data_IF_805697957379
#
_entry.id   IF_805697957379
#
_cell.length_a   1.000
_cell.length_b   1.000
_cell.length_c   1.000
_cell.angle_alpha   90.00
_cell.angle_beta   90.00
_cell.angle_gamma   90.00
#
_symmetry.space_group_name_H-M   'P 1'
#
loop_
_entity.id
_entity.type
_entity.pdbx_description
1 polymer ?
#
# COMPACT_ATOMS: atom_id res chain seq x y z
N UNK A 1 -20.10 -0.11 -19.46
CA UNK A 1 -19.27 0.93 -19.92
C UNK A 1 -18.91 2.38 -18.60
N UNK A 2 -20.28 2.17 -17.80
CA UNK A 2 -20.00 2.97 -16.98
C UNK A 2 -18.46 2.67 -15.58
N UNK A 3 -18.36 1.17 -15.41
CA UNK A 3 -17.58 0.80 -14.39
C UNK A 3 -16.43 0.63 -15.12
N UNK A 4 -15.86 0.76 -16.46
CA UNK A 4 -14.38 1.09 -17.26
C UNK A 4 -14.20 2.49 -16.98
N UNK A 5 -15.03 3.19 -16.90
CA UNK A 5 -14.77 4.97 -16.96
C UNK A 5 -14.82 5.17 -15.82
N UNK A 6 -15.18 4.94 -14.33
CA UNK A 6 -14.42 5.20 -13.32
C UNK A 6 -13.54 4.80 -13.29
N UNK A 7 -13.29 3.17 -12.87
CA UNK A 7 -11.22 3.06 -13.29
C UNK A 7 -10.30 3.51 -13.79
N UNK A 8 -10.85 3.89 -14.78
CA UNK A 8 -9.53 4.97 -15.24
C UNK A 8 -9.57 6.06 -14.91
N UNK A 9 -11.05 6.91 -13.73
CA UNK A 9 -10.58 8.46 -13.58
C UNK A 9 -9.84 7.97 -11.71
N UNK A 10 -9.83 6.69 -11.37
CA UNK A 10 -9.24 6.49 -10.00
C UNK A 10 -7.85 5.84 -10.50
N UNK A 11 -7.02 5.06 -11.53
CA UNK A 11 -6.13 5.51 -12.07
C UNK A 11 -5.14 6.61 -12.65
N UNK A 12 -6.12 7.90 -12.97
CA UNK A 12 -5.60 8.91 -12.85
C UNK A 12 -5.11 9.23 -12.24
N UNK A 13 -6.24 9.45 -11.35
CA UNK A 13 -5.92 10.53 -9.78
C UNK A 13 -4.92 9.82 -9.02
N UNK A 14 -4.84 8.27 -9.01
CA UNK A 14 -3.22 7.86 -8.33
C UNK A 14 -2.15 8.74 -8.80
N UNK A 15 -2.45 8.42 -10.04
CA UNK A 15 -0.99 8.91 -11.02
C UNK A 15 -0.81 10.68 -11.04
N UNK A 16 -1.60 11.21 -10.82
CA UNK A 16 -1.37 12.66 -10.31
C UNK A 16 -0.78 12.86 -8.68
N UNK A 17 -1.41 12.53 -7.92
CA UNK A 17 -0.86 11.93 -6.69
C UNK A 17 0.53 11.39 -6.39
N UNK A 18 1.06 10.48 -6.83
CA UNK A 18 2.19 10.48 -7.60
C UNK A 18 3.20 11.42 -7.88
N UNK A 19 2.50 11.90 -9.08
CA UNK A 19 3.30 12.79 -10.11
C UNK A 19 3.78 14.27 -8.45
N UNK A 20 2.51 14.57 -7.80
CA UNK A 20 2.83 15.50 -6.38
C UNK A 20 4.02 15.46 -5.76
N UNK A 21 3.76 13.64 -5.13
CA UNK A 21 4.89 13.43 -4.46
C UNK A 21 5.92 13.38 -5.01
N UNK A 22 6.29 13.14 -6.16
CA UNK A 22 7.63 13.53 -6.74
C UNK A 22 8.06 14.94 -6.59
N UNK A 23 7.37 15.67 -6.59
CA UNK A 23 7.16 16.87 -7.05
C UNK A 23 7.88 17.98 -5.72
N UNK A 24 7.08 17.74 -4.53
CA UNK A 24 7.57 17.98 -3.16
C UNK A 24 8.57 17.16 -2.26
N UNK A 25 9.24 16.07 -3.00
CA UNK A 25 10.24 15.68 -2.65
C UNK A 25 11.73 16.44 -3.56
N UNK A 26 11.61 16.47 -4.53
CA UNK A 26 12.51 17.40 -5.37
C UNK A 26 12.53 18.94 -4.68
N UNK A 27 11.46 19.45 -4.17
CA UNK A 27 11.26 20.98 -3.47
C UNK A 27 12.16 20.49 -1.85
N UNK A 28 11.66 19.51 -1.39
CA UNK A 28 12.09 19.31 0.26
C UNK A 28 13.88 19.39 -0.31
N UNK A 29 14.57 18.33 -0.86
CA UNK A 29 15.83 18.28 -1.54
C UNK A 29 16.55 19.78 -1.89
N UNK A 30 15.96 20.54 -2.43
CA UNK A 30 15.97 22.03 -2.65
C UNK A 30 16.81 22.75 -1.37
N UNK A 31 15.25 22.80 0.11
CA UNK A 31 15.29 23.25 1.27
C UNK A 31 16.82 23.03 1.76
N UNK A 32 16.86 21.23 1.89
CA UNK A 32 17.82 21.02 2.50
C UNK A 32 18.74 21.39 1.91
N UNK A 33 19.23 21.37 1.01
CA UNK A 33 20.40 21.65 0.07
C UNK A 33 20.78 23.21 0.50
N UNK A 34 20.15 24.42 0.17
CA UNK A 34 19.71 25.48 0.49
C UNK A 34 20.11 25.78 2.27
N UNK A 35 20.01 24.71 2.22
CA UNK A 35 19.96 24.89 4.68
C UNK A 35 20.87 24.40 4.78
N UNK A 36 21.91 23.39 4.09
CA UNK A 36 23.06 22.99 4.11
C UNK A 36 24.38 24.19 3.89
N UNK A 37 23.75 24.75 2.73
CA UNK A 37 25.00 25.90 1.88
C UNK A 37 24.70 27.18 2.97
N UNK A 38 23.62 27.29 3.47
CA UNK A 38 23.26 28.66 4.88
C UNK A 38 24.52 28.27 5.97
N UNK A 39 24.54 27.39 6.02
CA UNK A 39 25.43 26.60 7.64
C UNK A 39 26.54 26.65 7.18
N UNK A 40 27.47 26.96 6.33
CA UNK A 40 28.90 26.52 5.64
C UNK A 40 29.17 24.92 6.00
N UNK A 41 28.38 23.72 5.60
CA UNK A 41 28.56 22.69 6.01
C UNK A 41 28.90 21.62 5.17
N UNK A 42 29.28 22.38 3.70
CA UNK A 42 29.55 21.46 2.34
C UNK A 42 31.02 22.40 1.70
N UNK A 43 31.58 21.21 1.47
CA UNK A 43 33.07 21.04 0.43
C UNK A 43 32.89 22.13 -1.04
N UNK A 44 31.46 22.36 -1.37
CA UNK A 44 31.22 23.34 -2.12
C UNK A 44 31.78 24.81 -1.53
N UNK A 45 32.89 25.16 -2.00
CA UNK A 45 33.77 26.76 -1.83
C UNK A 45 32.91 27.74 -1.81
N UNK A 46 32.81 28.81 -0.76
CA UNK A 46 32.43 30.27 -0.64
C UNK A 46 32.31 30.74 -1.77
N UNK A 47 32.08 30.27 -3.10
CA UNK A 47 32.08 31.03 -4.52
C UNK A 47 30.90 31.15 -4.57
N UNK A 48 29.94 31.82 -4.52
CA UNK A 48 28.59 31.96 -5.13
C UNK A 48 28.52 31.65 -6.35
N UNK A 49 29.23 31.87 -7.76
CA UNK A 49 29.14 31.28 -8.63
C UNK A 49 28.70 29.77 -9.05
N UNK A 50 29.78 28.88 -8.13
CA UNK A 50 29.86 27.66 -8.19
C UNK A 50 28.14 27.34 -7.66
N UNK A 51 28.08 27.65 -6.15
CA UNK A 51 26.85 27.50 -5.76
C UNK A 51 25.59 27.23 -7.10
N UNK A 52 25.66 28.75 -7.50
CA UNK A 52 24.87 28.77 -8.38
C UNK A 52 25.10 27.55 -9.95
N UNK A 53 26.11 27.19 -10.44
CA UNK A 53 26.04 26.49 -11.32
C UNK A 53 25.78 25.07 -10.83
N UNK A 54 25.65 24.75 -9.60
CA UNK A 54 25.27 23.52 -9.32
C UNK A 54 23.83 23.71 -9.01
N UNK A 55 23.42 24.47 -8.31
CA UNK A 55 21.79 24.79 -8.53
C UNK A 55 20.96 24.08 -9.46
N UNK A 56 21.48 24.77 -10.85
CA UNK A 56 20.59 24.86 -12.25
C UNK A 56 20.43 23.94 -12.33
N UNK A 57 20.81 22.52 -12.10
CA UNK A 57 20.45 20.93 -12.65
C UNK A 57 18.54 20.84 -12.00
N UNK A 58 19.03 21.11 -11.12
CA UNK A 58 17.86 20.73 -9.68
C UNK A 58 16.33 21.86 -10.07
N UNK A 59 17.03 22.98 -10.10
CA UNK A 59 15.65 24.00 -10.47
C UNK A 59 15.01 23.66 -11.82
N UNK A 60 16.01 23.66 -12.78
CA UNK A 60 15.51 22.99 -14.17
C UNK A 60 14.35 21.90 -14.17
N UNK A 61 15.45 20.70 -13.10
CA UNK A 61 14.06 19.20 -12.84
C UNK A 61 13.06 20.05 -12.40
N UNK A 62 13.28 20.92 -11.34
CA UNK A 62 11.65 21.08 -10.84
C UNK A 62 10.68 21.74 -11.38
N UNK A 63 11.41 23.16 -12.14
CA UNK A 63 10.41 23.50 -13.11
C UNK A 63 9.86 22.47 -14.86
N UNK A 64 10.31 21.83 -14.72
CA UNK A 64 10.10 20.99 -15.79
C UNK A 64 9.31 19.85 -15.18
N UNK A 65 8.92 19.79 -13.95
CA UNK A 65 7.63 18.90 -13.19
C UNK A 65 6.89 20.03 -12.81
N UNK A 66 6.86 21.09 -12.50
CA UNK A 66 5.48 21.81 -12.46
C UNK A 66 4.82 22.25 -13.81
N UNK A 67 5.63 22.45 -14.95
CA UNK A 67 5.12 22.53 -16.31
C UNK A 67 4.38 21.23 -16.65
N UNK A 68 5.05 20.18 -16.28
CA UNK A 68 3.82 18.81 -16.44
C UNK A 68 2.98 18.91 -15.65
N UNK A 69 2.54 18.89 -14.50
CA UNK A 69 1.74 18.65 -13.47
C UNK A 69 0.88 20.60 -13.77
N UNK A 70 1.35 20.95 -14.85
CA UNK A 70 0.26 22.04 -14.94
C UNK A 70 -0.78 21.85 -15.64
N UNK A 71 0.33 21.18 -17.24
CA UNK A 71 -0.68 20.60 -18.29
C UNK A 71 -1.31 19.82 -17.88
N UNK A 72 -1.53 18.59 -16.91
CA UNK A 72 -2.12 17.60 -16.70
C UNK A 72 -3.43 18.17 -15.49
N UNK A 73 -2.97 19.04 -15.20
CA UNK A 73 -4.25 19.92 -14.07
C UNK A 73 -5.32 20.69 -15.17
N UNK A 74 -4.76 21.45 -16.67
CA UNK A 74 -5.37 21.48 -17.44
C UNK A 74 -6.34 20.70 -18.29
N UNK A 75 -5.40 19.62 -18.61
CA UNK A 75 -6.46 18.12 -18.92
C UNK A 75 -7.19 18.05 -18.31
N UNK A 76 -7.14 17.64 -16.71
CA UNK A 76 -8.16 16.96 -16.24
C UNK A 76 -9.37 18.04 -16.28
N UNK A 77 -9.04 19.26 -16.30
CA UNK A 77 -10.31 20.68 -16.02
C UNK A 77 -11.17 20.71 -17.49
N UNK A 78 -10.39 20.15 -18.84
CA UNK A 78 -11.02 20.34 -19.76
C UNK A 78 -11.73 18.64 -19.91
N UNK A 79 -11.14 17.71 -19.28
CA UNK A 79 -12.24 16.22 -19.32
C UNK A 79 -13.28 16.74 -18.41
N UNK A 80 -12.78 16.98 -17.00
CA UNK A 80 -14.48 17.47 -16.05
C UNK A 80 -15.05 18.39 -16.52
N UNK A 81 -14.86 18.91 -17.16
CA UNK A 81 -16.11 19.96 -18.61
C UNK A 81 -16.47 19.30 -19.26
N UNK A 82 -16.01 18.09 -20.19
CA UNK A 82 -16.34 17.63 -21.03
C UNK A 82 -17.56 17.02 -20.27
N UNK A 83 -17.26 15.91 -19.21
CA UNK A 83 -18.25 15.27 -18.57
C UNK A 83 -19.44 15.59 -18.03
N UNK A 84 -19.44 16.84 -17.53
CA UNK A 84 -20.22 17.96 -17.02
C UNK A 84 -21.38 18.09 -18.02
N UNK A 85 -20.50 18.45 -19.43
CA UNK A 85 -21.67 18.67 -20.81
C UNK A 85 -22.50 17.06 -20.97
N UNK A 86 -21.58 16.34 -20.90
CA UNK A 86 -22.52 14.57 -21.10
C UNK A 86 -23.26 14.86 -20.29
N UNK A 87 -23.25 15.27 -19.11
CA UNK A 87 -24.09 14.83 -17.88
C UNK A 87 -25.58 15.42 -17.99
N UNK A 88 -25.33 16.65 -18.50
CA UNK A 88 -26.17 17.65 -18.81
C UNK A 88 -27.04 17.24 -19.92
N UNK A 89 -26.17 16.81 -21.00
CA UNK A 89 -26.88 16.07 -22.17
C UNK A 89 -28.12 15.50 -21.82
N UNK A 90 -27.48 14.40 -20.77
CA UNK A 90 -28.06 13.28 -20.12
C UNK A 90 -29.45 13.08 -19.90
N UNK A 91 -29.44 14.81 -18.81
CA UNK A 91 -30.48 14.62 -17.99
C UNK A 91 -31.40 15.08 -19.13
N UNK A 92 -30.89 16.53 -19.50
CA UNK A 92 -32.15 16.68 -20.68
C UNK A 92 -32.85 15.75 -21.09
N UNK A 93 -32.03 14.54 -22.49
CA UNK A 93 -32.87 13.55 -22.53
C UNK A 93 -34.10 12.99 -21.68
N UNK A 94 -33.55 12.75 -20.39
CA UNK A 94 -33.75 11.76 -19.79
C UNK A 94 -35.29 12.80 -18.89
N UNK A 95 -35.41 14.10 -19.33
CA UNK A 95 -36.54 14.85 -18.80
C UNK A 95 -37.46 14.66 -20.55
N UNK A 96 -36.94 15.01 -21.48
CA UNK A 96 -37.44 14.64 -22.82
C UNK A 96 -38.07 13.52 -22.54
N UNK A 97 -37.72 12.41 -22.03
CA UNK A 97 -38.51 10.76 -22.54
C UNK A 97 -39.43 11.03 -21.31
N UNK A 98 -39.38 11.55 -20.27
CA UNK A 98 -40.53 11.27 -18.66
C UNK A 98 -41.61 12.54 -18.84
N UNK A 99 -41.26 13.35 -20.06
CA UNK A 99 -42.53 13.74 -20.43
C UNK A 99 -43.36 13.61 -21.97
N UNK A 100 -42.30 12.37 -22.83
CA UNK A 100 -43.01 11.66 -23.62
C UNK A 100 -43.91 10.34 -22.63
N UNK A 101 -43.90 10.06 -21.71
CA UNK A 101 -44.36 9.11 -21.15
C UNK A 101 -44.94 9.14 -19.42
N UNK A 102 -46.18 10.38 -19.47
CA UNK A 102 -46.47 10.54 -18.38
C UNK A 102 -47.91 9.25 -17.96
N UNK A 103 -46.89 8.35 -17.14
CA UNK A 103 -48.23 7.62 -17.05
C UNK A 103 -47.04 6.46 -15.63
N UNK A 104 -45.85 6.33 -15.85
CA UNK A 104 -45.31 4.93 -15.45
C UNK A 104 -44.02 5.37 -13.99
N UNK A 105 -44.47 6.36 -12.82
CA UNK A 105 -43.81 6.10 -11.79
C UNK A 105 -44.19 6.20 -10.82
N UNK A 106 -44.60 4.82 -9.98
CA UNK A 106 -44.67 4.66 -8.75
C UNK A 106 -43.54 4.43 -8.03
N UNK A 107 -42.86 5.08 -7.48
CA UNK A 107 -41.77 5.26 -6.28
C UNK A 107 -41.34 6.45 -5.77
N UNK A 108 -42.38 7.03 -4.90
CA UNK A 108 -41.85 8.24 -4.22
C UNK A 108 -41.13 7.25 -3.22
N UNK A 109 -40.05 7.71 -2.89
CA UNK A 109 -38.97 7.61 -2.07
C UNK A 109 -37.31 8.17 -2.61
N UNK A 110 -36.99 8.89 -3.37
CA UNK A 110 -35.28 9.56 -3.77
C UNK A 110 -35.35 10.91 -3.92
N UNK A 111 -36.41 11.63 -3.34
CA UNK A 111 -35.92 13.36 -3.45
C UNK A 111 -36.01 13.54 -1.72
N UNK A 112 -35.47 13.24 -0.98
CA UNK A 112 -34.57 14.17 0.38
C UNK A 112 -33.20 13.89 0.53
N UNK A 113 -32.49 13.35 -0.79
CA UNK A 113 -31.32 13.22 0.15
C UNK A 113 -30.46 14.08 -0.73
N UNK A 114 -30.76 15.63 -1.35
CA UNK A 114 -29.71 16.60 -2.00
C UNK A 114 -29.86 17.68 -0.69
N UNK A 115 -30.65 18.06 0.24
CA UNK A 115 -30.22 18.90 0.72
C UNK A 115 -29.88 19.25 2.65
N UNK A 116 -28.94 18.63 3.07
CA UNK A 116 -28.67 18.89 4.38
C UNK A 116 -26.62 18.74 4.56
N UNK A 117 -26.29 19.43 3.67
CA UNK A 117 -24.39 19.35 3.94
C UNK A 117 -24.33 20.79 3.64
N UNK A 118 -25.25 21.27 5.26
CA UNK A 118 -24.52 22.79 6.21
C UNK A 118 -24.95 23.02 6.86
N UNK A 119 -24.01 23.30 7.82
CA UNK A 119 -24.35 23.29 9.79
C UNK A 119 -24.79 21.87 9.95
N UNK A 120 -24.07 21.35 11.12
CA UNK A 120 -23.68 22.85 12.52
C UNK A 120 -22.89 21.46 13.19
N UNK A 121 -21.80 22.53 13.88
CA UNK A 121 -20.66 21.77 14.80
C UNK A 121 -21.53 21.71 16.21
N UNK A 122 -20.42 21.22 17.27
CA UNK A 122 -20.69 21.54 18.42
C UNK A 122 -21.98 20.40 19.40
N UNK A 123 -21.16 19.76 20.37
CA UNK A 123 -21.31 19.17 21.29
C UNK A 123 -22.81 18.01 21.64
N UNK A 124 -22.75 17.33 22.09
CA UNK A 124 -22.78 16.78 24.11
C UNK A 124 -22.04 15.47 23.94
N UNK A 125 -21.01 14.87 24.66
CA UNK A 125 -20.96 13.93 26.17
C UNK A 125 -21.30 13.08 27.67
N UNK A 126 -20.87 12.82 27.16
CA UNK A 126 -21.20 11.22 28.52
C UNK A 126 -22.87 10.95 28.23
N UNK A 127 -22.73 9.73 28.81
CA UNK A 127 -22.39 8.44 29.22
C UNK A 127 -23.33 6.77 29.01
N UNK A 128 -22.62 6.21 29.42
CA UNK A 128 -23.24 4.80 30.64
C UNK A 128 -22.42 3.83 29.95
N UNK A 129 -21.29 3.00 31.00
CA UNK A 129 -21.09 2.23 30.70
C UNK A 129 -21.96 0.79 31.30
N UNK A 130 -22.09 -0.50 30.42
CA UNK A 130 -21.80 -1.41 31.05
C UNK A 130 -21.63 -2.81 29.95
N UNK A 131 -20.70 -3.61 30.85
CA UNK A 131 -19.08 -4.75 30.03
C UNK A 131 -20.04 -5.71 29.58
N UNK A 132 -19.67 -6.55 28.75
CA UNK A 132 -19.49 -7.71 27.97
C UNK A 132 -18.47 -8.05 26.90
N UNK A 133 -17.57 -8.65 27.44
CA UNK A 133 -16.72 -9.64 26.33
C UNK A 133 -17.21 -10.06 25.06
N UNK A 134 -16.80 -9.75 24.07
CA UNK A 134 -17.28 -10.31 22.90
C UNK A 134 -15.83 -9.47 22.06
N UNK A 135 -15.18 -10.60 21.13
CA UNK A 135 -14.60 -10.29 20.38
C UNK A 135 -14.30 -9.43 19.13
N UNK A 136 -13.77 -8.30 19.10
CA UNK A 136 -14.25 -7.41 17.87
C UNK A 136 -14.17 -7.82 16.34
N UNK A 137 -15.00 -8.24 15.86
CA UNK A 137 -15.36 -7.81 14.62
C UNK A 137 -14.87 -6.86 13.98
N UNK A 138 -13.94 -7.02 12.88
CA UNK A 138 -13.22 -5.93 11.59
C UNK A 138 -13.59 -4.43 12.08
N UNK A 139 -12.61 -3.79 12.79
CA UNK A 139 -12.20 -2.49 13.19
C UNK A 139 -11.41 -2.33 12.48
N UNK A 140 -11.46 -1.17 11.06
CA UNK A 140 -10.49 -0.97 9.88
C UNK A 140 -8.98 -1.07 10.54
N UNK A 141 -8.24 -1.93 10.02
CA UNK A 141 -6.59 -1.64 10.60
C UNK A 141 -5.84 -0.40 9.51
N UNK A 142 -5.07 0.24 10.17
CA UNK A 142 -4.43 1.16 10.22
C UNK A 142 -3.62 0.97 9.27
N UNK A 143 -3.17 1.85 8.20
CA UNK A 143 -1.79 1.70 6.54
C UNK A 143 -0.74 0.70 6.83
N UNK A 144 -0.34 1.38 8.49
CA UNK A 144 0.88 0.79 8.81
C UNK A 144 0.87 -0.28 9.36
N UNK A 145 -0.46 -1.02 9.66
CA UNK A 145 -0.96 -2.27 10.07
C UNK A 145 -1.01 -3.24 8.85
N UNK A 146 -1.77 -2.39 7.31
CA UNK A 146 -1.94 -3.75 5.95
C UNK A 146 -0.27 -3.56 5.99
N UNK A 147 0.47 -2.43 5.76
CA UNK A 147 1.76 -2.50 5.04
C UNK A 147 2.85 -3.31 5.98
N UNK A 148 2.80 -3.44 7.29
CA UNK A 148 3.60 -4.29 7.60
C UNK A 148 2.76 -5.92 7.85
N UNK A 149 1.62 -6.17 7.89
CA UNK A 149 1.27 -7.92 7.07
C UNK A 149 1.65 -7.49 5.96
N UNK A 150 1.08 -6.94 5.02
CA UNK A 150 1.89 -7.24 3.75
C UNK A 150 3.50 -7.47 3.36
N UNK A 151 4.66 -7.20 4.54
CA UNK A 151 5.71 -6.68 4.24
C UNK A 151 6.03 -8.23 4.91
N UNK A 152 5.61 -8.66 5.92
CA UNK A 152 5.28 -10.04 6.12
C UNK A 152 5.65 -11.16 4.93
N UNK A 153 4.61 -10.87 4.31
CA UNK A 153 4.52 -11.94 2.76
C UNK A 153 5.79 -11.45 1.97
N UNK A 154 6.03 -10.81 1.80
CA UNK A 154 7.56 -10.06 0.95
C UNK A 154 8.60 -11.20 1.24
N UNK A 155 8.83 -10.42 2.75
CA UNK A 155 10.66 -11.03 3.47
C UNK A 155 10.37 -12.29 3.55
N UNK A 156 9.11 -12.89 3.53
CA UNK A 156 9.00 -14.22 3.66
C UNK A 156 9.62 -15.18 2.60
N UNK A 157 8.98 -14.65 1.62
CA UNK A 157 9.20 -15.32 -0.27
C UNK A 157 10.95 -14.67 -0.08
N UNK A 158 11.59 -13.76 0.39
CA UNK A 158 13.00 -13.89 -0.09
C UNK A 158 13.71 -14.14 1.02
N UNK A 159 13.18 -14.61 1.82
CA UNK A 159 14.22 -16.33 2.72
C UNK A 159 13.97 -17.40 2.29
N UNK A 160 13.02 -17.48 1.78
CA UNK A 160 12.29 -18.80 1.43
C UNK A 160 13.54 -19.05 -0.49
N UNK A 161 13.38 -18.08 -1.06
CA UNK A 161 14.55 -18.04 -2.02
C UNK A 161 15.88 -18.40 -2.00
N UNK A 162 16.32 -17.06 -0.79
CA UNK A 162 17.84 -17.20 -0.17
C UNK A 162 18.12 -18.15 0.10
N UNK A 163 17.43 -18.90 1.20
CA UNK A 163 17.68 -19.93 1.57
C UNK A 163 17.33 -21.73 0.73
N UNK A 164 16.40 -21.37 0.08
CA UNK A 164 15.99 -22.31 -1.19
C UNK A 164 15.54 -23.59 0.02
N UNK A 165 14.00 -22.78 0.26
CA UNK A 165 13.26 -23.53 1.18
C UNK A 165 12.00 -23.62 0.73
N UNK A 166 11.27 -25.04 1.56
CA UNK A 166 9.92 -24.52 1.46
C UNK A 166 9.01 -23.06 1.56
N UNK A 167 8.12 -23.09 1.05
CA UNK A 167 7.21 -21.56 1.75
C UNK A 167 6.41 -22.45 2.78
N UNK A 168 5.72 -23.20 2.61
CA UNK A 168 5.09 -24.08 3.91
C UNK A 168 5.59 -24.60 5.02
N UNK A 169 4.64 -24.32 6.44
CA UNK A 169 5.19 -24.85 7.22
C UNK A 169 6.44 -24.02 7.84
N UNK A 170 7.31 -22.63 7.32
CA UNK A 170 8.28 -22.18 7.88
C UNK A 170 8.02 -21.07 8.66
N UNK A 171 6.93 -20.34 8.69
CA UNK A 171 6.79 -19.25 9.42
C UNK A 171 6.48 -19.45 11.10
N UNK A 172 7.12 -19.10 11.52
CA UNK A 172 6.69 -19.87 13.38
C UNK A 172 6.51 -18.80 14.03
N UNK A 173 6.83 -17.50 13.91
CA UNK A 173 6.41 -16.46 14.78
C UNK A 173 6.10 -15.06 13.76
N UNK A 174 5.25 -14.40 13.84
CA UNK A 174 5.70 -12.84 13.60
C UNK A 174 5.34 -11.95 14.62
N UNK A 175 5.62 -11.06 14.46
CA UNK A 175 5.70 -9.81 15.96
C UNK A 175 5.52 -8.65 15.04
N UNK A 176 4.48 -7.73 15.64
CA UNK A 176 3.97 -5.97 15.04
C UNK A 176 5.07 -5.39 16.45
N UNK A 177 5.45 -4.64 15.99
CA UNK A 177 5.93 -2.63 17.13
C UNK A 177 5.27 -2.39 17.36
N UNK A 178 5.14 -1.78 18.50
CA UNK A 178 4.06 -0.31 18.57
C UNK A 178 4.97 0.86 18.38
N UNK A 179 6.31 0.49 17.41
CA UNK A 179 6.33 1.45 16.38
C UNK A 179 5.49 1.20 15.00
N UNK A 180 4.98 2.10 14.22
CA UNK A 180 4.56 2.21 13.42
C UNK A 180 5.20 1.51 12.36
N UNK A 181 4.92 0.84 11.55
CA UNK A 181 5.79 0.33 10.17
C UNK A 181 6.71 -0.51 10.38
N UNK A 182 6.83 -1.20 11.49
CA UNK A 182 7.45 -2.43 11.91
C UNK A 182 7.41 -3.72 12.62
N UNK A 183 8.18 -4.69 11.90
CA UNK A 183 7.65 -5.70 11.86
C UNK A 183 8.70 -6.80 12.36
N UNK A 184 8.47 -8.02 12.65
CA UNK A 184 9.32 -9.09 12.37
C UNK A 184 8.85 -10.27 11.93
N UNK A 185 9.55 -11.21 11.22
CA UNK A 185 9.27 -12.52 11.33
C UNK A 185 10.50 -13.69 11.71
N UNK A 186 9.84 -14.69 12.46
CA UNK A 186 11.00 -16.08 12.18
C UNK A 186 10.49 -16.51 11.50
N UNK A 187 11.35 -17.66 10.86
CA UNK A 187 11.43 -18.30 9.95
C UNK A 187 12.60 -19.70 9.95
N UNK A 188 11.95 -20.82 10.22
CA UNK A 188 12.51 -22.13 10.67
C UNK A 188 12.77 -22.92 9.94
N UNK A 189 13.62 -23.43 9.28
CA UNK A 189 13.91 -24.48 8.24
C UNK A 189 15.09 -25.16 8.54
N UNK A 190 15.70 -26.79 8.34
CA UNK A 190 16.79 -27.10 8.60
C UNK A 190 18.02 -26.90 7.78
N UNK A 191 17.55 -26.40 6.58
CA UNK A 191 18.70 -25.52 5.48
C UNK A 191 18.83 -24.17 6.06
N UNK A 192 18.02 -23.39 7.04
CA UNK A 192 18.41 -21.97 7.42
C UNK A 192 19.32 -21.83 8.03
N UNK A 193 20.55 -21.25 8.06
CA UNK A 193 21.80 -21.26 8.59
C UNK A 193 22.05 -19.59 9.06
N UNK A 194 23.23 -19.69 9.94
CA UNK A 194 23.27 -18.08 10.73
C UNK A 194 23.64 -17.19 9.21
N UNK A 195 22.46 -16.01 9.21
CA UNK A 195 22.76 -15.10 7.97
C UNK A 195 23.95 -14.06 8.45
N UNK A 196 25.03 -13.96 7.33
CA UNK A 196 26.14 -13.61 6.93
C UNK A 196 25.10 -12.03 6.56
N UNK A 197 25.93 -10.61 6.46
CA UNK A 197 25.87 -9.68 5.90
C UNK A 197 25.48 -9.73 4.20
N UNK A 198 26.39 -10.53 3.31
CA UNK A 198 25.93 -10.61 2.43
C UNK A 198 24.34 -11.51 1.79
N UNK A 199 23.91 -12.65 2.89
CA UNK A 199 22.57 -13.05 3.51
C UNK A 199 21.72 -11.73 3.78
N UNK A 200 21.72 -11.09 4.55
CA UNK A 200 20.81 -9.61 4.82
C UNK A 200 21.01 -9.37 3.84
N UNK A 201 21.60 -8.48 2.82
CA UNK A 201 21.74 -7.59 1.73
C UNK A 201 21.34 -8.83 0.68
N UNK A 202 20.91 -9.99 0.29
CA UNK A 202 20.34 -10.22 -0.29
C UNK A 202 18.98 -10.40 -0.54
N UNK A 203 18.69 -10.41 1.27
CA UNK A 203 17.01 -10.84 1.37
C UNK A 203 16.77 -9.91 0.90
N UNK A 204 17.04 -8.44 1.45
CA UNK A 204 16.68 -7.23 1.51
C UNK A 204 16.53 -6.42 0.09
N UNK A 205 17.66 -6.97 -0.70
CA UNK A 205 17.19 -6.63 -2.79
C UNK A 205 16.37 -7.13 -2.70
N UNK A 206 15.93 -8.28 -3.00
CA UNK A 206 14.84 -9.26 -3.05
C UNK A 206 13.70 -8.53 -2.68
N UNK A 207 13.41 -8.31 -1.37
CA UNK A 207 12.65 -7.45 -1.02
C UNK A 207 11.86 -6.16 -1.68
N UNK A 208 12.92 -5.73 -2.25
CA UNK A 208 13.07 -4.06 -3.23
C UNK A 208 13.03 -4.14 -4.29
N UNK A 209 13.25 -5.47 -4.50
CA UNK A 209 13.45 -5.89 -6.48
C UNK A 209 11.84 -6.21 -6.86
N UNK A 210 11.01 -7.00 -5.67
CA UNK A 210 9.29 -7.02 -5.58
C UNK A 210 9.08 -6.23 -5.68
N UNK A 211 9.14 -5.60 -4.30
CA UNK A 211 8.14 -3.60 -4.02
C UNK A 211 8.64 -2.91 -5.52
N UNK A 212 9.31 -2.82 -6.53
CA UNK A 212 10.13 -2.03 -7.58
C UNK A 212 9.12 -2.34 -8.72
N UNK A 213 9.55 -4.07 -8.82
CA UNK A 213 8.01 -4.78 -9.94
C UNK A 213 6.62 -3.86 -9.47
N UNK A 214 5.98 -3.58 -8.57
CA UNK A 214 5.00 -3.83 -7.91
C UNK A 214 4.10 -4.66 -8.61
N UNK A 215 4.68 -5.45 -8.43
CA UNK A 215 3.44 -6.96 -8.51
C UNK A 215 2.48 -7.25 -7.26
N UNK A 216 1.28 -7.41 -8.14
CA UNK A 216 -0.01 -7.64 -7.98
C UNK A 216 -0.04 -8.46 -6.57
N UNK A 217 -1.24 -8.37 -5.26
CA UNK A 217 -1.56 -9.30 -4.61
C UNK A 217 -2.54 -9.87 -4.89
N UNK A 218 -2.62 -11.42 -4.94
CA UNK A 218 -4.01 -11.89 -5.17
C UNK A 218 -4.74 -12.29 -4.00
N UNK A 219 -5.88 -12.06 -3.16
CA UNK A 219 -6.88 -12.31 -2.55
C UNK A 219 -7.88 -13.47 -3.02
N UNK A 220 -7.89 -14.80 -2.62
CA UNK A 220 -8.75 -15.66 -2.78
C UNK A 220 -9.57 -15.53 -2.00
N UNK A 221 -11.02 -15.17 -1.56
CA UNK A 221 -11.53 -15.15 -0.48
C UNK A 221 -12.30 -16.34 -0.36
N UNK A 222 -13.36 -16.80 0.66
CA UNK A 222 -13.85 -17.56 1.09
C UNK A 222 -13.84 -18.87 -0.20
N UNK A 223 -12.50 -19.29 -0.16
CA UNK A 223 -12.65 -20.83 -0.80
C UNK A 223 -12.88 -21.76 0.36
N UNK A 224 -14.04 -23.05 -0.24
CA UNK A 224 -13.71 -24.37 0.68
C UNK A 224 -12.10 -24.46 0.91
N UNK A 225 -11.53 -24.86 2.11
CA UNK A 225 -10.57 -25.55 2.21
C UNK A 225 -9.93 -27.10 1.56
N UNK A 226 -10.56 -27.75 1.67
CA UNK A 226 -10.28 -28.91 0.25
C UNK A 226 -10.30 -28.30 -1.54
N UNK A 227 -10.86 -27.10 -1.59
CA UNK A 227 -11.01 -26.28 -2.88
C UNK A 227 -9.28 -26.01 -2.68
N UNK A 228 -9.08 -25.04 -1.56
CA UNK A 228 -7.71 -24.16 -1.66
C UNK A 228 -6.90 -25.12 -1.68
N UNK A 229 -6.99 -25.95 -0.64
CA UNK A 229 -5.55 -27.46 -0.86
C UNK A 229 -5.53 -28.05 -2.10
N UNK A 230 -6.45 -28.49 -2.99
CA UNK A 230 -6.36 -28.98 -3.97
C UNK A 230 -5.70 -27.73 -4.74
N UNK A 231 -6.09 -26.55 -5.37
CA UNK A 231 -5.21 -25.65 -6.24
C UNK A 231 -3.85 -25.25 -5.50
N UNK A 232 -3.49 -25.05 -4.16
CA UNK A 232 -2.55 -24.21 -3.61
C UNK A 232 -1.01 -24.97 -3.15
N UNK A 233 -1.74 -26.57 -2.75
CA UNK A 233 -1.31 -27.35 -2.30
C UNK A 233 -1.07 -27.17 -0.57
N UNK A 234 -0.56 -28.03 0.16
CA UNK A 234 -0.52 -27.67 1.37
C UNK A 234 0.93 -26.19 2.29
N UNK A 235 1.09 -26.27 1.15
CA UNK A 235 2.18 -25.09 0.50
C UNK A 235 1.77 -23.60 1.30
N UNK A 236 0.41 -23.51 1.99
CA UNK A 236 -0.18 -22.80 2.42
C UNK A 236 -0.31 -22.18 3.60
N UNK A 237 0.12 -23.27 4.46
CA UNK A 237 -0.22 -23.25 6.02
C UNK A 237 1.22 -22.56 6.71
N UNK A 238 1.43 -22.28 7.60
CA UNK A 238 2.37 -21.92 8.02
C UNK A 238 2.59 -22.95 9.08
N UNK A 239 3.69 -22.96 10.03
CA UNK A 239 3.67 -23.86 11.47
C UNK A 239 2.71 -23.72 12.18
N UNK A 240 2.07 -22.85 12.21
CA UNK A 240 0.49 -22.59 13.31
C UNK A 240 -0.57 -23.45 12.50
N UNK A 241 -0.94 -24.28 12.85
CA UNK A 241 -1.89 -25.23 12.13
C UNK A 241 -3.93 -23.65 12.33
N UNK A 242 -4.29 -24.22 10.95
CA UNK A 242 -5.69 -23.72 10.89
C UNK A 242 -6.48 -24.78 12.08
N UNK A 243 -7.53 -24.51 12.69
CA UNK A 243 -8.32 -25.38 13.52
C UNK A 243 -8.47 -26.08 12.60
N UNK A 244 -9.33 -27.27 12.53
CA UNK A 244 -9.98 -28.23 11.68
C UNK A 244 -11.26 -27.89 10.95
N UNK A 245 -12.19 -26.71 12.29
CA UNK A 245 -13.77 -26.28 12.31
C UNK A 245 -13.76 -25.11 10.95
N UNK A 246 -12.67 -24.75 10.70
CA UNK A 246 -12.05 -23.66 10.04
C UNK A 246 -12.31 -23.88 8.47
N UNK A 247 -13.57 -24.35 7.47
CA UNK A 247 -13.82 -24.93 6.65
C UNK A 247 -13.74 -24.01 4.87
N UNK A 248 -13.73 -22.50 5.70
CA UNK A 248 -13.50 -21.44 4.66
C UNK A 248 -12.22 -20.40 4.77
N UNK A 249 -11.23 -20.40 3.63
CA UNK A 249 -10.03 -20.09 4.03
C UNK A 249 -10.11 -18.74 3.10
N UNK A 250 -9.04 -17.97 3.23
CA UNK A 250 -8.60 -16.50 2.52
C UNK A 250 -7.12 -16.89 2.37
N UNK A 251 -6.63 -17.33 1.37
CA UNK A 251 -5.56 -17.16 0.72
C UNK A 251 -4.97 -16.14 -0.19
N UNK A 252 -3.73 -15.66 0.62
CA UNK A 252 -3.02 -14.66 -0.43
C UNK A 252 -2.35 -15.30 -1.46
N UNK A 253 -1.89 -14.41 -2.35
CA UNK A 253 -0.99 -15.19 -3.38
C UNK A 253 -0.44 -14.00 -3.96
N UNK A 254 1.27 -14.05 -3.95
CA UNK A 254 2.22 -13.41 -4.51
C UNK A 254 2.72 -14.02 -5.45
N UNK A 255 2.23 -14.06 -6.81
CA UNK A 255 2.92 -15.15 -8.13
C UNK A 255 4.17 -15.05 -7.92
N UNK A 256 4.37 -16.78 -7.75
CA UNK A 256 6.11 -16.95 -7.32
C UNK A 256 6.85 -16.08 -6.70
N UNK A 257 6.21 -15.95 -5.24
CA UNK A 257 6.92 -15.63 -4.59
C UNK A 257 6.05 -16.14 -3.19
N UNK A 258 5.43 -15.60 -2.92
CA UNK A 258 4.30 -16.38 -1.61
C UNK A 258 2.83 -16.93 -1.70
N UNK A 259 2.77 -17.82 -1.10
CA UNK A 259 1.41 -18.27 -1.17
C UNK A 259 1.11 -18.28 0.57
N UNK A 260 -0.33 -18.07 1.03
CA UNK A 260 -0.47 -18.30 2.16
C UNK A 260 -2.04 -18.38 2.88
N UNK A 261 -2.44 -19.34 3.52
CA UNK A 261 -4.03 -18.70 3.85
C UNK A 261 -3.77 -17.87 5.18
N UNK A 262 -4.04 -16.79 5.43
CA UNK A 262 -4.23 -15.86 5.85
C UNK A 262 -5.66 -14.63 5.57
N UNK A 263 -6.15 -14.26 6.60
CA UNK A 263 -7.21 -13.74 6.59
C UNK A 263 -7.79 -11.86 6.55
N UNK A 264 -5.90 -11.66 6.82
CA UNK A 264 -5.94 -10.23 7.49
C UNK A 264 -6.23 -9.20 5.88
N UNK A 265 -5.85 -8.39 5.92
CA UNK A 265 -5.97 -6.80 5.21
C UNK A 265 -4.40 -6.84 4.30
N UNK A 266 -4.28 -6.43 3.20
CA UNK A 266 -3.23 -6.82 2.83
C UNK A 266 -3.19 -5.03 1.50
N UNK A 267 -2.25 -4.81 1.35
CA UNK A 267 -2.27 -3.82 0.22
C UNK A 267 -2.30 -4.59 -1.25
N UNK A 268 -2.51 -3.85 -2.56
CA UNK A 268 -3.25 -4.48 -3.38
C UNK A 268 -1.99 -5.10 -3.91
N UNK A 269 -0.92 -4.05 -4.29
CA UNK A 269 -0.13 -4.12 -4.87
C UNK A 269 1.47 -4.44 -4.21
N UNK A 270 2.69 -4.62 -4.15
CA UNK A 270 3.84 -4.92 -3.47
C UNK A 270 4.33 -3.51 -3.43
N UNK A 271 4.13 -2.73 -4.54
CA UNK A 271 4.74 -1.30 -4.39
C UNK A 271 4.13 -0.15 -3.49
N UNK A 272 2.63 -0.43 -3.21
CA UNK A 272 2.53 0.34 -1.78
C UNK A 272 3.41 0.36 -0.70
N UNK A 273 4.20 -0.58 -0.60
CA UNK A 273 5.25 -0.42 0.87
C UNK A 273 6.30 0.29 0.60
N UNK A 274 6.58 0.89 -0.68
CA UNK A 274 7.13 2.32 -1.05
C UNK A 274 9.10 0.95 -0.96
N UNK A 275 9.18 0.68 -0.21
CA UNK A 275 10.35 0.11 0.23
C UNK A 275 10.65 -0.42 2.01
N UNK A 276 11.30 -1.77 1.91
CA UNK A 276 11.78 -2.23 2.94
C UNK A 276 13.00 -2.43 3.30
N UNK A 277 13.30 -2.26 4.97
CA UNK A 277 14.98 -2.58 5.44
C UNK A 277 14.68 -3.27 6.77
N UNK A 278 15.67 -3.98 6.26
CA UNK A 278 16.09 -5.55 7.48
C UNK A 278 16.97 -4.67 8.69
N UNK A 279 16.33 -4.70 9.84
CA UNK A 279 17.25 -4.27 10.97
C UNK A 279 17.73 -5.55 11.92
N UNK A 280 17.70 -5.64 12.72
CA UNK A 280 18.28 -6.69 13.86
C UNK A 280 17.80 -8.09 13.18
N UNK A 281 18.75 -9.06 13.36
CA UNK A 281 18.12 -10.21 12.66
C UNK A 281 19.51 -11.00 14.35
N UNK A 282 18.11 -12.26 14.89
CA UNK A 282 18.82 -12.87 15.68
C UNK A 282 18.58 -14.27 15.14
N UNK A 283 19.50 -15.28 15.15
CA UNK A 283 19.43 -16.58 14.91
C UNK A 283 20.01 -17.19 16.22
N UNK A 284 18.92 -18.56 16.40
CA UNK A 284 18.99 -19.47 16.77
C UNK A 284 19.51 -21.08 16.14
N UNK A 285 20.69 -21.67 16.70
CA UNK A 285 21.19 -22.42 16.11
C UNK A 285 20.73 -23.89 16.47
N UNK A 286 19.66 -23.70 17.48
CA UNK A 286 18.97 -25.02 18.32
C UNK A 286 17.62 -25.51 17.33
N UNK A 287 17.03 -24.51 16.87
CA UNK A 287 16.29 -24.70 15.83
C UNK A 287 16.50 -24.17 14.68
N UNK A 288 17.25 -24.15 13.94
CA UNK A 288 17.46 -23.68 12.93
C UNK A 288 16.49 -22.51 12.29
N UNK A 289 16.80 -21.46 13.21
CA UNK A 289 15.83 -20.15 13.05
C UNK A 289 16.02 -19.06 13.05
N UNK A 290 15.34 -18.13 12.21
CA UNK A 290 16.25 -17.00 12.09
C UNK A 290 14.82 -16.17 11.96
N UNK A 291 15.23 -15.26 13.28
CA UNK A 291 14.08 -13.73 13.58
C UNK A 291 14.42 -12.79 12.76
N UNK A 292 14.17 -12.00 11.80
CA UNK A 292 14.02 -10.76 11.04
C UNK A 292 13.38 -9.72 10.81
N UNK A 293 13.95 -8.73 11.93
CA UNK A 293 13.56 -7.15 12.15
C UNK A 293 13.04 -6.46 11.16
N UNK A 294 12.37 -5.52 10.19
CA UNK A 294 11.87 -4.44 9.01
C UNK A 294 11.24 -3.87 9.61
N UNK A 295 11.59 -2.83 8.68
CA UNK A 295 10.55 -1.48 8.66
C UNK A 295 10.09 -1.29 7.36
N UNK A 296 9.21 -1.35 6.74
CA UNK A 296 8.47 -0.79 5.86
C UNK A 296 7.59 0.92 5.67
N UNK A 297 7.49 1.25 4.57
CA UNK A 297 6.38 2.65 4.81
C UNK A 297 6.96 4.06 4.25
N UNK A 298 6.63 4.97 3.93
CA UNK A 298 6.67 5.65 3.25
C UNK A 298 8.49 6.50 3.57
N UNK A 299 8.61 6.69 4.74
CA UNK A 299 10.18 6.96 4.65
C UNK A 299 11.27 6.40 4.11
N UNK A 300 10.52 5.22 3.18
CA UNK A 300 11.71 4.64 1.85
C UNK A 300 11.42 5.44 0.45
N UNK A 301 10.45 6.08 0.42
CA UNK A 301 10.32 6.50 -0.69
C UNK A 301 11.32 7.45 -1.75
N UNK A 302 12.66 7.63 -1.00
CA UNK A 302 14.15 7.52 -1.48
C UNK A 302 14.63 6.84 -2.29
N UNK A 303 14.08 5.58 -2.34
CA UNK A 303 14.89 3.92 -2.51
C UNK A 303 15.22 3.51 -4.16
N UNK A 304 14.06 4.37 -4.57
CA UNK A 304 13.48 4.89 -5.72
C UNK A 304 14.05 5.01 -7.45
#
# INVERSE_FOLDING_TARGET
>A
MAQSGIKLSEERWKALQLSVAVTSVSVDELIDAISAHNKGDGDIGSNTRQFHQWLRPYLSKIQTNIIKLEDKKQTLTETNKTLCDEVSKLNNELLALQSKFPGQNNNSDVQQQTKASTKTSTKVSEEVKKEEKSEPSNSAQSDARVAVDTGLHVIKGAIVKVYNIPTGGTTQTVHFSDEPWVGAITVAHDSVTKPDDNTKKKIEDYCNELIRKNVEITIHKDLDRQDAEKKFGPEIYDAYPVPAKVTRLNVLEIAQWNVNCCPKVHCQRTGELIGLKIGKIKFNNKKNSVNIYFKVGPEFSNYS
#
